data_IF_488689073894
#
_entry.id   IF_488689073894
#
_cell.length_a   1.000
_cell.length_b   1.000
_cell.length_c   1.000
_cell.angle_alpha   90.00
_cell.angle_beta   90.00
_cell.angle_gamma   90.00
#
_symmetry.space_group_name_H-M   'P 1'
#
loop_
_entity.id
_entity.type
_entity.pdbx_description
1 polymer ?
#
# COMPACT_ATOMS: atom_id res chain seq x y z
N UNK A 1 2.00 -26.35 -20.59
CA UNK A 1 1.41 -25.77 -19.99
C UNK A 1 1.45 -24.35 -21.10
N UNK A 2 0.26 -23.76 -21.45
CA UNK A 2 0.27 -22.58 -21.93
C UNK A 2 0.33 -21.19 -21.12
N UNK A 3 1.41 -20.86 -20.83
CA UNK A 3 2.29 -19.64 -20.11
C UNK A 3 1.65 -18.41 -20.76
N UNK A 4 1.48 -18.00 -22.15
CA UNK A 4 2.10 -17.21 -22.73
C UNK A 4 0.90 -15.40 -22.50
N UNK A 5 -0.33 -15.72 -21.96
CA UNK A 5 -0.62 -15.02 -21.48
C UNK A 5 -0.15 -14.57 -19.45
N UNK A 6 0.42 -15.28 -18.89
CA UNK A 6 1.32 -14.60 -17.83
C UNK A 6 2.25 -13.92 -17.94
N UNK A 7 2.84 -14.27 -18.96
CA UNK A 7 4.29 -13.50 -19.66
C UNK A 7 4.19 -12.11 -20.19
N UNK A 8 2.48 -11.87 -20.96
CA UNK A 8 1.89 -10.93 -21.45
C UNK A 8 1.29 -10.09 -20.21
N UNK A 9 1.02 -10.41 -19.15
CA UNK A 9 0.77 -10.17 -18.14
C UNK A 9 2.17 -9.41 -17.36
N UNK A 10 3.10 -9.71 -17.50
CA UNK A 10 4.52 -9.15 -16.60
C UNK A 10 5.37 -8.71 -17.19
N UNK A 11 5.01 -8.51 -18.65
CA UNK A 11 5.55 -7.80 -19.84
C UNK A 11 4.89 -6.41 -19.68
N UNK A 12 3.90 -6.19 -19.13
CA UNK A 12 2.82 -4.71 -19.34
C UNK A 12 3.74 -3.27 -17.87
N UNK A 13 3.76 -2.58 -18.29
CA UNK A 13 3.62 -1.40 -16.99
C UNK A 13 3.09 -1.56 -15.75
N UNK A 14 3.90 -2.00 -14.66
CA UNK A 14 3.28 -1.64 -13.55
C UNK A 14 3.15 -0.12 -13.17
N UNK A 15 1.56 -0.30 -12.38
CA UNK A 15 1.13 1.23 -11.41
C UNK A 15 0.66 0.13 -10.52
N UNK A 16 1.60 0.60 -9.39
CA UNK A 16 0.97 0.25 -7.90
C UNK A 16 -0.34 1.52 -7.16
N UNK A 17 -1.33 1.11 -6.72
CA UNK A 17 -2.09 2.12 -6.07
C UNK A 17 -1.64 1.52 -4.20
N UNK A 18 -1.13 2.06 -3.48
CA UNK A 18 -0.81 1.85 -2.05
C UNK A 18 -1.91 2.15 -1.69
N UNK A 19 -2.35 1.22 -0.66
CA UNK A 19 -3.72 1.23 0.27
C UNK A 19 -2.74 0.73 1.38
N UNK A 20 -2.28 2.11 2.08
CA UNK A 20 -1.47 1.17 3.32
C UNK A 20 -0.69 2.27 4.37
N UNK A 21 0.38 1.64 4.47
CA UNK A 21 1.47 2.61 5.12
C UNK A 21 2.53 3.41 3.72
N UNK A 22 2.54 4.22 3.96
CA UNK A 22 3.62 5.42 3.38
C UNK A 22 4.89 4.66 2.58
N UNK A 23 5.45 4.53 4.17
CA UNK A 23 6.81 3.74 3.69
C UNK A 23 6.95 2.50 2.58
N UNK A 24 5.82 1.87 2.51
CA UNK A 24 6.09 0.95 1.41
C UNK A 24 5.84 1.64 0.25
N UNK A 25 4.61 2.54 -0.18
CA UNK A 25 5.21 3.37 -1.33
C UNK A 25 6.30 4.07 -1.66
N UNK A 26 6.88 4.61 -0.49
CA UNK A 26 8.34 5.70 -0.58
C UNK A 26 9.08 4.05 -0.74
N UNK A 27 9.14 3.30 -0.71
CA UNK A 27 10.20 1.82 -0.90
C UNK A 27 10.12 1.45 -2.29
N UNK A 28 8.92 1.47 -3.30
CA UNK A 28 8.37 1.20 -4.45
C UNK A 28 8.79 2.42 -5.13
N UNK A 29 8.81 3.53 -5.04
CA UNK A 29 9.33 4.63 -5.77
C UNK A 29 10.75 4.88 -5.71
N UNK A 30 11.81 4.54 -4.47
CA UNK A 30 12.68 4.33 -4.94
C UNK A 30 12.89 3.31 -5.76
N UNK A 31 12.45 2.44 -6.13
CA UNK A 31 12.70 1.36 -6.88
C UNK A 31 12.64 1.57 -8.82
N UNK A 32 11.96 2.84 -8.47
CA UNK A 32 11.64 3.20 -10.14
C UNK A 32 10.36 3.29 -10.14
N UNK A 33 9.44 2.03 -9.88
CA UNK A 33 7.91 1.59 -9.69
C UNK A 33 7.16 3.38 -9.66
N UNK A 34 5.89 3.29 -10.84
CA UNK A 34 4.70 4.01 -10.65
C UNK A 34 3.80 3.52 -9.44
N UNK A 35 4.26 4.41 -8.68
CA UNK A 35 2.85 4.17 -7.33
C UNK A 35 2.18 5.57 -7.48
N UNK A 36 0.88 5.13 -7.01
CA UNK A 36 -0.11 6.37 -6.63
C UNK A 36 -0.34 5.71 -5.34
N UNK A 37 -0.34 6.45 -4.25
CA UNK A 37 -0.83 6.69 -2.94
C UNK A 37 -2.03 6.89 -2.57
N UNK A 38 -2.74 6.37 -2.22
CA UNK A 38 -4.33 6.23 -1.63
C UNK A 38 -4.36 6.90 -0.15
N UNK A 39 -5.17 8.03 -0.05
CA UNK A 39 -5.37 8.51 1.64
C UNK A 39 -6.72 7.42 2.45
N UNK A 40 -6.47 6.82 2.15
CA UNK A 40 -7.53 5.37 2.73
C UNK A 40 -7.80 5.32 4.15
N UNK A 41 -8.69 5.48 5.00
CA UNK A 41 -8.96 4.99 6.05
C UNK A 41 -10.16 4.55 5.80
N UNK A 42 -10.33 3.32 7.50
CA UNK A 42 -11.44 2.51 7.68
C UNK A 42 -12.74 3.82 7.72
N UNK A 43 -13.72 3.48 7.22
CA UNK A 43 -14.79 4.81 7.39
C UNK A 43 -15.63 4.87 9.03
N UNK A 44 -15.30 3.73 9.53
CA UNK A 44 -15.56 3.96 11.27
C UNK A 44 -14.24 3.84 11.57
N UNK A 45 -13.71 5.39 11.90
CA UNK A 45 -11.86 6.11 12.90
C UNK A 45 -11.64 5.08 13.94
N UNK A 46 -12.53 3.87 13.70
CA UNK A 46 -11.48 3.43 15.26
C UNK A 46 -12.41 3.91 16.43
N UNK A 47 -12.24 3.42 17.38
CA UNK A 47 -12.42 3.48 18.93
C UNK A 47 -11.81 4.35 19.72
N UNK A 48 -12.03 5.90 20.03
CA UNK A 48 -10.88 6.67 20.25
C UNK A 48 -10.19 6.15 21.35
N UNK A 49 -10.75 5.32 22.28
CA UNK A 49 -10.58 5.17 23.37
C UNK A 49 -8.84 4.13 23.18
N UNK A 50 -9.25 3.42 22.29
CA UNK A 50 -8.38 1.93 21.96
C UNK A 50 -7.37 3.47 21.25
N UNK A 51 -7.68 3.91 20.43
CA UNK A 51 -6.28 4.92 19.85
C UNK A 51 -5.13 5.18 20.99
N UNK A 52 -6.47 6.32 21.96
CA UNK A 52 -5.50 6.93 23.22
C UNK A 52 -4.56 5.77 23.84
N UNK A 53 -4.57 4.67 24.09
CA UNK A 53 -4.49 3.67 24.81
C UNK A 53 -2.82 3.51 24.22
N UNK A 54 -3.36 2.67 22.67
CA UNK A 54 -2.34 2.47 22.18
C UNK A 54 -0.80 3.65 21.52
N UNK A 55 -1.33 4.73 21.63
CA UNK A 55 -0.38 5.97 21.49
C UNK A 55 0.68 5.99 23.06
N UNK A 56 0.24 5.77 23.94
CA UNK A 56 0.92 5.89 25.11
C UNK A 56 1.67 4.02 25.01
N UNK A 57 1.86 3.65 24.29
CA UNK A 57 2.28 2.17 24.38
C UNK A 57 3.78 2.39 22.89
N UNK A 58 3.59 3.02 22.45
CA UNK A 58 4.43 3.79 21.56
C UNK A 58 5.63 4.87 22.00
N UNK A 59 6.68 4.47 22.73
CA UNK A 59 7.82 5.16 23.39
C UNK A 59 8.41 4.80 22.16
#
# INVERSE_FOLDING_TARGET
>A
MDVERINKLFNQDLLVINMGLESFAENLKKEGVRVLRMSWKPPAGGSKKIASLLEKLKS
#
